data_IF_327328294418
#
_entry.id   IF_327328294418
#
_cell.length_a   1.000
_cell.length_b   1.000
_cell.length_c   1.000
_cell.angle_alpha   90.00
_cell.angle_beta   90.00
_cell.angle_gamma   90.00
#
_symmetry.space_group_name_H-M   'P 1'
#
loop_
_entity.id
_entity.type
_entity.pdbx_description
1 polymer ?
#
# COMPACT_ATOMS: atom_id res chain seq x y z
N UNK A 1 26.50 -12.38 4.43
CA UNK A 1 25.43 -13.51 3.81
C UNK A 1 24.68 -12.51 2.54
N UNK A 2 24.51 -11.46 2.82
CA UNK A 2 23.48 -10.46 1.80
C UNK A 2 23.91 -9.95 0.74
N UNK A 3 25.57 -9.74 1.05
CA UNK A 3 26.15 -9.45 -0.12
C UNK A 3 26.52 -10.65 -1.60
N UNK A 4 26.14 -11.19 -0.88
CA UNK A 4 26.66 -12.86 -1.91
C UNK A 4 25.04 -13.62 -2.20
N UNK A 5 24.20 -13.45 -1.64
CA UNK A 5 22.34 -13.66 -1.58
C UNK A 5 21.76 -12.95 -1.21
N UNK A 6 21.48 -11.75 -1.98
CA UNK A 6 20.39 -11.12 -1.89
C UNK A 6 18.91 -11.18 -2.88
N UNK A 7 17.99 -10.51 -1.91
CA UNK A 7 16.82 -10.89 -2.72
C UNK A 7 16.80 -10.10 -3.79
N UNK A 8 17.02 -8.95 -3.91
CA UNK A 8 16.98 -8.15 -5.44
C UNK A 8 18.91 -7.42 -5.25
N UNK A 9 18.87 -7.10 -6.49
CA UNK A 9 20.46 -5.81 -6.50
C UNK A 9 19.35 -4.64 -7.33
N UNK A 10 19.50 -3.58 -6.59
CA UNK A 10 19.04 -2.30 -6.94
C UNK A 10 19.79 -1.57 -7.75
N UNK A 11 19.59 -1.07 -8.92
CA UNK A 11 20.70 -0.49 -9.40
C UNK A 11 19.62 0.94 -10.63
N UNK A 12 20.19 2.46 -9.59
CA UNK A 12 19.63 3.42 -10.71
C UNK A 12 20.89 3.59 -11.61
N UNK A 13 20.19 4.36 -12.74
CA UNK A 13 20.88 4.75 -13.82
C UNK A 13 19.93 5.96 -14.12
N UNK A 14 20.38 6.81 -15.21
CA UNK A 14 19.79 8.16 -15.25
C UNK A 14 18.74 8.52 -15.81
N UNK A 15 18.44 7.20 -16.63
CA UNK A 15 16.95 7.01 -17.73
C UNK A 15 16.35 5.68 -17.73
N UNK A 16 16.84 4.79 -15.94
CA UNK A 16 16.19 4.23 -15.92
C UNK A 16 16.29 2.83 -16.88
N UNK A 17 16.98 2.69 -18.27
CA UNK A 17 17.52 2.32 -18.81
C UNK A 17 19.00 0.58 -18.39
N UNK A 18 18.23 -0.30 -18.93
CA UNK A 18 19.26 -1.45 -19.17
C UNK A 18 20.44 -1.32 -19.96
N UNK A 19 21.38 -0.31 -20.01
CA UNK A 19 22.57 -0.14 -20.87
C UNK A 19 23.65 0.51 -20.35
N UNK A 20 24.60 0.35 -21.10
CA UNK A 20 26.01 0.44 -20.62
C UNK A 20 26.63 -0.14 -19.37
N UNK A 21 26.86 0.84 -18.69
CA UNK A 21 27.36 0.36 -17.26
C UNK A 21 26.42 -0.40 -16.09
N UNK A 22 25.28 -0.13 -15.93
CA UNK A 22 24.17 -0.95 -15.53
C UNK A 22 24.37 -2.53 -16.07
N UNK A 23 24.59 -2.61 -17.55
CA UNK A 23 24.47 -4.04 -17.66
C UNK A 23 26.43 -4.81 -17.47
N UNK A 24 27.10 -3.25 -17.06
CA UNK A 24 28.33 -4.67 -16.90
C UNK A 24 28.16 -4.64 -15.36
N UNK A 25 27.51 -3.67 -14.68
CA UNK A 25 27.65 -3.98 -13.21
C UNK A 25 26.97 -5.27 -12.82
N UNK A 26 25.79 -5.68 -13.52
CA UNK A 26 25.14 -7.19 -13.65
C UNK A 26 25.58 -8.11 -13.97
N UNK A 27 26.42 -7.67 -14.87
CA UNK A 27 27.62 -9.16 -15.71
C UNK A 27 28.31 -9.69 -14.58
N UNK A 28 29.50 -8.10 -14.26
CA UNK A 28 30.35 -8.32 -13.00
C UNK A 28 29.68 -9.10 -11.53
N UNK A 29 28.55 -8.66 -11.22
CA UNK A 29 27.70 -9.13 -9.95
C UNK A 29 27.09 -10.52 -10.01
N UNK A 30 26.63 -11.28 -11.27
CA UNK A 30 25.94 -12.27 -11.46
C UNK A 30 26.75 -13.23 -11.18
N UNK A 31 28.49 -13.71 -11.79
CA UNK A 31 29.24 -15.00 -11.38
C UNK A 31 28.97 -14.89 -9.99
N UNK A 32 29.50 -13.74 -8.71
CA UNK A 32 29.50 -13.57 -7.45
C UNK A 32 27.95 -13.85 -6.77
N UNK A 33 27.15 -13.55 -7.09
CA UNK A 33 26.09 -14.34 -6.66
C UNK A 33 25.75 -15.96 -5.86
N UNK A 34 25.41 -15.91 -4.98
CA UNK A 34 25.26 -17.75 -4.68
C UNK A 34 23.89 -17.95 -4.64
N UNK A 35 23.65 -17.02 -4.77
CA UNK A 35 21.54 -16.93 -5.40
C UNK A 35 21.33 -16.62 -6.51
N UNK A 36 19.87 -17.02 -6.99
CA UNK A 36 19.64 -15.68 -8.51
C UNK A 36 18.63 -14.51 -8.11
N UNK A 37 19.25 -13.64 -7.45
CA UNK A 37 18.44 -12.24 -7.22
C UNK A 37 17.55 -11.92 -8.41
N UNK A 38 16.65 -11.27 -8.55
CA UNK A 38 16.14 -10.06 -9.37
C UNK A 38 17.26 -8.95 -9.04
N UNK A 39 17.20 -8.68 -10.45
CA UNK A 39 17.93 -7.10 -10.79
C UNK A 39 16.60 -6.25 -10.92
N UNK A 40 16.63 -4.62 -10.13
CA UNK A 40 15.92 -4.01 -10.42
C UNK A 40 16.52 -3.11 -11.11
N UNK A 41 16.29 -2.49 -12.38
CA UNK A 41 16.91 -1.29 -12.66
C UNK A 41 15.82 -0.15 -13.02
N UNK A 42 16.10 1.14 -12.76
CA UNK A 42 14.98 2.10 -12.37
C UNK A 42 15.99 3.62 -12.81
N UNK A 43 15.36 4.76 -12.51
CA UNK A 43 16.26 5.66 -12.56
C UNK A 43 16.63 5.80 -10.92
N UNK A 44 17.63 6.96 -10.37
CA UNK A 44 18.56 6.81 -9.27
C UNK A 44 16.99 7.59 -8.55
N UNK A 45 16.07 8.09 -8.02
CA UNK A 45 15.30 8.26 -8.04
C UNK A 45 14.09 7.10 -7.44
N UNK A 46 14.37 6.12 -8.31
CA UNK A 46 13.07 4.91 -8.20
C UNK A 46 14.11 3.84 -7.68
N UNK A 47 15.49 3.58 -7.84
CA UNK A 47 15.85 2.91 -6.89
C UNK A 47 16.11 3.17 -5.67
N UNK A 48 16.91 4.36 -5.10
CA UNK A 48 16.51 4.51 -3.93
C UNK A 48 14.93 4.61 -3.10
N UNK A 49 13.83 5.11 -3.88
CA UNK A 49 12.40 4.37 -3.23
C UNK A 49 12.68 3.13 -3.18
N UNK A 50 13.00 2.39 -3.89
CA UNK A 50 12.64 1.12 -3.42
C UNK A 50 13.11 0.79 -2.80
N UNK A 51 15.03 1.26 -2.15
CA UNK A 51 15.64 0.86 -0.98
C UNK A 51 14.64 1.67 0.19
N UNK A 52 14.49 2.68 0.40
CA UNK A 52 13.84 2.89 1.44
C UNK A 52 12.25 2.65 1.75
N UNK A 53 11.58 2.11 1.00
CA UNK A 53 10.07 1.88 1.04
C UNK A 53 10.46 0.60 1.27
N UNK A 54 11.28 -0.15 1.12
CA UNK A 54 11.29 -1.63 1.17
C UNK A 54 11.26 -1.74 2.88
N UNK A 55 12.56 -0.85 3.68
CA UNK A 55 12.63 -0.85 4.72
C UNK A 55 11.12 -0.54 5.97
N UNK A 56 10.86 0.87 5.21
CA UNK A 56 9.61 0.94 5.89
C UNK A 56 8.29 -0.26 5.34
N UNK A 57 8.03 -0.68 4.52
CA UNK A 57 7.27 -1.52 4.53
C UNK A 57 7.20 -2.96 5.43
N UNK A 58 8.47 -3.16 5.68
CA UNK A 58 9.11 -4.40 6.82
C UNK A 58 8.71 -3.71 8.14
N UNK A 59 9.16 -2.26 8.54
CA UNK A 59 8.80 -1.76 9.60
C UNK A 59 7.04 -1.40 10.22
N UNK A 60 6.28 -0.76 8.80
CA UNK A 60 4.72 -1.15 9.21
C UNK A 60 4.74 -2.56 9.99
N UNK A 61 4.94 -3.68 8.66
CA UNK A 61 4.62 -4.89 9.08
C UNK A 61 4.90 -5.37 10.08
N UNK A 62 5.94 -5.43 11.08
CA UNK A 62 6.37 -5.52 12.50
C UNK A 62 5.63 -4.78 13.76
N UNK A 63 5.67 -3.32 12.74
CA UNK A 63 4.31 -2.49 14.01
C UNK A 63 3.05 -3.36 14.14
N UNK A 64 2.55 -3.86 13.18
CA UNK A 64 1.09 -4.21 12.65
C UNK A 64 1.09 -5.53 13.54
N UNK A 65 2.05 -6.34 13.15
CA UNK A 65 2.14 -8.05 14.09
C UNK A 65 1.85 -7.74 15.40
N UNK A 66 3.50 -6.34 16.03
CA UNK A 66 3.77 -6.14 17.85
C UNK A 66 2.26 -5.68 18.19
N UNK A 67 1.15 -4.84 17.40
CA UNK A 67 -0.32 -4.33 17.79
C UNK A 67 -1.18 -5.55 18.25
N UNK A 68 -0.84 -6.24 16.77
CA UNK A 68 -1.82 -7.99 17.31
C UNK A 68 -1.15 -9.03 18.88
N UNK A 69 -0.09 -8.46 18.91
CA UNK A 69 0.41 -9.11 20.57
C UNK A 69 0.10 -8.16 21.28
N UNK A 70 0.14 -6.95 21.57
CA UNK A 70 -0.30 -6.25 22.49
C UNK A 70 -1.75 -6.39 22.86
N UNK A 71 -2.77 -6.52 21.59
CA UNK A 71 -4.28 -6.85 21.71
C UNK A 71 -4.23 -8.59 22.36
N UNK A 72 -3.70 -9.14 21.77
CA UNK A 72 -3.49 -10.81 22.53
C UNK A 72 -2.96 -10.72 23.81
N UNK A 73 -2.24 -9.93 24.60
CA UNK A 73 -1.61 -9.60 25.93
C UNK A 73 -2.83 -9.26 26.69
N UNK A 74 -3.63 -8.12 26.35
CA UNK A 74 -4.54 -7.60 27.52
C UNK A 74 -5.83 -8.03 27.26
N UNK A 75 -6.25 -8.37 25.54
CA UNK A 75 -7.52 -9.06 25.69
C UNK A 75 -7.74 -11.09 26.57
N UNK A 76 -6.96 -11.01 26.67
CA UNK A 76 -6.57 -12.62 27.15
C UNK A 76 -7.09 -13.53 25.97
N UNK A 77 -6.88 -15.01 26.45
CA UNK A 77 -7.61 -16.00 25.39
C UNK A 77 -7.08 -16.01 23.93
N UNK A 78 -6.02 -14.93 23.75
CA UNK A 78 -5.67 -15.50 21.76
C UNK A 78 -4.29 -15.28 21.87
N UNK A 79 -3.57 -16.72 21.32
CA UNK A 79 -2.79 -16.85 20.80
C UNK A 79 -1.90 -16.33 19.66
N UNK A 80 -1.19 -15.37 19.78
CA UNK A 80 -0.86 -14.56 18.91
C UNK A 80 -0.04 -15.60 17.93
N UNK A 81 0.50 -16.76 18.05
CA UNK A 81 1.30 -17.53 17.00
C UNK A 81 0.20 -17.87 15.73
N UNK A 82 -1.05 -18.07 16.31
CA UNK A 82 -2.41 -18.82 16.14
C UNK A 82 -2.46 -17.67 15.18
N UNK A 83 -2.46 -16.31 15.09
CA UNK A 83 -3.45 -15.67 14.28
C UNK A 83 -1.79 -15.46 13.58
N UNK A 84 -0.82 -14.62 13.98
CA UNK A 84 0.59 -14.22 12.65
C UNK A 84 1.34 -15.48 12.00
N UNK A 85 0.47 -16.87 12.56
CA UNK A 85 1.06 -18.02 11.37
C UNK A 85 -0.03 -17.81 10.27
N UNK A 86 -1.38 -17.49 10.79
CA UNK A 86 -2.59 -18.15 9.55
C UNK A 86 -2.52 -16.55 8.53
N UNK A 87 -1.81 -15.59 9.34
CA UNK A 87 -1.61 -14.26 8.60
C UNK A 87 -0.17 -14.44 7.04
N UNK A 88 0.73 -15.21 7.95
CA UNK A 88 2.39 -15.15 7.09
C UNK A 88 1.40 -16.66 6.23
N UNK A 89 0.64 -17.44 6.57
CA UNK A 89 0.29 -18.35 5.08
C UNK A 89 -0.89 -17.85 4.46
N UNK A 90 -1.11 -16.20 4.24
CA UNK A 90 -1.94 -15.86 3.34
C UNK A 90 -1.23 -15.48 2.27
N UNK A 91 -0.80 -16.37 1.39
CA UNK A 91 -0.22 -15.89 0.14
C UNK A 91 -0.66 -15.39 -0.78
N UNK A 92 -2.05 -15.34 -1.15
CA UNK A 92 -2.86 -15.02 -2.04
C UNK A 92 -2.87 -13.25 -2.07
N UNK A 93 -3.13 -13.11 -1.18
CA UNK A 93 -3.54 -11.40 -1.21
C UNK A 93 -2.28 -10.61 0.00
N UNK A 94 -1.56 -11.01 1.30
CA UNK A 94 -1.39 -10.55 2.03
C UNK A 94 0.34 -10.47 1.78
N UNK A 95 1.03 -11.99 1.77
CA UNK A 95 2.23 -12.25 1.30
C UNK A 95 2.74 -12.34 -0.26
N UNK A 96 1.89 -11.80 -0.96
CA UNK A 96 1.57 -12.02 -2.84
C UNK A 96 1.60 -10.15 -3.35
N UNK A 97 1.83 -10.18 -4.45
CA UNK A 97 1.76 -9.20 -5.37
C UNK A 97 0.47 -8.33 -5.49
N UNK A 98 -0.55 -8.77 -4.98
CA UNK A 98 -1.85 -8.30 -5.06
C UNK A 98 -1.92 -7.18 -3.83
N UNK A 99 -2.67 -5.99 -4.20
CA UNK A 99 -2.61 -4.84 -3.94
C UNK A 99 -1.12 -4.35 -3.67
N UNK A 100 -0.27 -4.49 -4.42
CA UNK A 100 0.90 -3.58 -4.64
C UNK A 100 0.89 -2.70 -5.91
N UNK A 101 -0.59 -2.31 -6.66
CA UNK A 101 -0.54 -1.06 -7.09
C UNK A 101 -1.14 0.14 -7.04
N UNK A 102 0.04 0.80 -7.69
CA UNK A 102 -0.48 2.71 -6.69
C UNK A 102 -1.60 2.79 -7.15
N UNK A 103 -2.77 3.97 -6.58
CA UNK A 103 -3.89 4.15 -6.40
C UNK A 103 -5.16 3.13 -6.11
N UNK A 104 -4.65 2.24 -6.21
CA UNK A 104 -5.77 1.44 -5.58
C UNK A 104 -6.16 1.97 -3.92
N UNK A 105 -7.40 2.22 -3.72
CA UNK A 105 -7.95 2.22 -2.76
C UNK A 105 -8.24 1.34 -1.83
N UNK A 106 -8.80 0.68 -0.81
CA UNK A 106 -9.62 -0.15 0.04
C UNK A 106 -11.00 -0.20 -0.39
N UNK A 107 -11.02 -1.00 -1.01
CA UNK A 107 -12.42 -1.69 -1.39
C UNK A 107 -13.02 -2.32 -0.91
N UNK A 108 -14.86 -1.65 -0.27
CA UNK A 108 -15.54 -2.65 0.39
C UNK A 108 -15.71 -2.09 1.73
N UNK A 109 -17.05 -2.21 2.11
CA UNK A 109 -17.06 -1.93 3.37
C UNK A 109 -16.18 -2.79 4.37
N UNK A 110 -15.86 -3.96 4.11
CA UNK A 110 -15.32 -4.39 5.55
C UNK A 110 -13.57 -4.00 5.51
N UNK A 111 -12.77 -3.02 4.73
CA UNK A 111 -11.38 -2.28 5.21
C UNK A 111 -12.05 -1.56 6.20
N UNK A 112 -12.79 -0.30 5.76
CA UNK A 112 -13.27 0.34 7.09
C UNK A 112 -13.94 0.01 7.98
N UNK A 113 -14.50 -0.43 8.03
CA UNK A 113 -15.64 -1.36 9.55
C UNK A 113 -14.71 -1.99 10.19
N UNK A 114 -13.77 -2.74 9.32
CA UNK A 114 -13.01 -3.76 10.26
C UNK A 114 -11.87 -2.25 11.19
N UNK A 115 -11.11 -1.61 10.80
CA UNK A 115 -10.53 -0.31 11.39
C UNK A 115 -10.71 0.05 11.92
N UNK A 116 -12.10 0.79 12.12
CA UNK A 116 -12.86 1.51 12.80
C UNK A 116 -13.02 0.23 14.16
N UNK A 117 -14.12 -0.80 13.99
CA UNK A 117 -13.78 -1.60 14.98
C UNK A 117 -12.55 -1.97 16.29
N UNK A 118 -11.06 -1.98 15.45
CA UNK A 118 -9.76 -2.39 15.61
C UNK A 118 -9.67 -1.44 16.78
N UNK A 119 -9.38 0.23 16.29
CA UNK A 119 -9.64 1.49 17.02
C UNK A 119 -9.82 1.34 17.89
N UNK A 120 -11.47 0.79 18.13
CA UNK A 120 -12.01 0.81 19.61
C UNK A 120 -11.83 -0.08 20.21
N UNK A 121 -11.09 -1.41 19.86
CA UNK A 121 -10.51 -2.07 20.74
C UNK A 121 -9.08 -1.35 21.35
N UNK A 122 -8.37 -0.80 20.30
CA UNK A 122 -7.33 -0.55 21.31
C UNK A 122 -7.51 0.83 21.92
N UNK A 123 -8.50 1.42 21.60
CA UNK A 123 -8.47 2.56 22.93
C UNK A 123 -9.30 2.12 24.29
N UNK A 124 -10.09 0.75 23.95
CA UNK A 124 -11.12 0.19 25.33
C UNK A 124 -9.55 -0.44 25.83
N UNK A 125 -8.41 -0.74 25.39
CA UNK A 125 -7.24 -2.04 25.97
C UNK A 125 -7.03 -1.01 26.06
N UNK A 126 -6.81 -0.09 26.15
CA UNK A 126 -5.46 1.03 26.54
C UNK A 126 -3.98 0.99 26.17
N UNK A 127 -4.25 0.69 24.79
CA UNK A 127 -2.82 0.25 24.16
C UNK A 127 -1.58 1.54 24.21
N UNK A 128 -2.56 2.94 23.81
CA UNK A 128 -1.01 3.83 23.89
C UNK A 128 -0.88 4.77 22.42
N UNK A 129 -0.98 3.54 21.85
CA UNK A 129 -0.92 3.60 20.14
C UNK A 129 -1.79 3.42 19.50
N UNK A 130 -2.49 3.87 18.23
CA UNK A 130 -3.47 3.57 17.14
C UNK A 130 -2.87 3.64 15.75
N UNK A 131 -2.84 2.50 15.13
CA UNK A 131 -2.12 2.62 13.76
C UNK A 131 -3.75 2.17 12.76
N UNK A 132 -4.74 1.73 13.69
CA UNK A 132 -6.22 1.73 12.62
C UNK A 132 -6.11 2.90 12.29
N UNK A 133 -6.37 4.03 13.09
CA UNK A 133 -6.87 5.30 12.74
C UNK A 133 -6.03 6.04 12.12
N UNK A 134 -4.46 5.83 11.90
CA UNK A 134 -3.46 6.43 11.12
C UNK A 134 -4.09 5.94 9.44
N UNK A 135 -3.97 4.66 9.56
CA UNK A 135 -4.53 3.92 8.45
C UNK A 135 -5.59 4.48 7.63
N UNK A 136 -6.87 4.85 8.68
CA UNK A 136 -8.43 5.35 8.22
C UNK A 136 -8.13 6.61 7.60
N UNK A 137 -7.09 7.46 8.46
CA UNK A 137 -6.81 8.66 8.04
C UNK A 137 -6.27 8.73 6.82
N UNK A 138 -5.18 8.01 6.51
CA UNK A 138 -4.45 8.15 5.43
C UNK A 138 -5.11 7.72 4.32
N UNK A 139 -6.29 6.95 4.24
CA UNK A 139 -7.26 6.29 3.09
C UNK A 139 -7.75 7.98 3.06
N UNK A 140 -8.63 8.63 4.32
CA UNK A 140 -8.95 10.27 3.77
C UNK A 140 -8.37 10.76 2.99
N UNK A 141 -7.18 10.92 3.59
CA UNK A 141 -6.12 12.02 3.15
C UNK A 141 -5.86 11.36 1.41
N UNK A 142 -5.54 10.33 1.21
CA UNK A 142 -5.09 10.13 -0.23
C UNK A 142 -6.28 10.02 -1.32
N UNK A 143 -7.99 10.01 -0.70
CA UNK A 143 -8.79 10.25 -1.71
C UNK A 143 -8.74 11.57 -1.58
N UNK A 144 -8.91 12.59 -1.04
CA UNK A 144 -9.15 14.09 -1.27
C UNK A 144 -7.50 14.50 -2.37
N UNK A 145 -6.80 14.06 -1.78
CA UNK A 145 -5.30 14.45 -2.95
C UNK A 145 -6.05 13.75 -4.29
N UNK A 146 -6.33 12.82 -4.48
CA UNK A 146 -6.84 12.39 -5.75
C UNK A 146 -7.94 13.03 -6.49
N UNK A 147 -9.00 13.46 -5.30
CA UNK A 147 -9.64 14.34 -5.89
C UNK A 147 -9.36 15.43 -6.44
N UNK A 148 -8.14 16.17 -5.39
CA UNK A 148 -7.74 17.93 -5.69
C UNK A 148 -6.69 17.60 -7.53
N UNK A 149 -6.24 16.54 -7.21
CA UNK A 149 -5.72 16.56 -8.71
C UNK A 149 -6.58 16.19 -10.00
N UNK A 150 -7.62 15.52 -9.53
CA UNK A 150 -8.32 15.28 -10.89
C UNK A 150 -9.68 16.76 -11.20
N UNK A 151 -10.03 17.11 -10.23
CA UNK A 151 -9.96 18.86 -10.24
C UNK A 151 -9.05 19.91 -10.96
N UNK A 152 -7.91 20.03 -10.26
CA UNK A 152 -6.75 20.56 -11.09
C UNK A 152 -6.72 20.49 -12.87
N UNK A 153 -6.64 19.13 -12.95
CA UNK A 153 -6.53 18.95 -14.30
C UNK A 153 -8.29 19.63 -15.22
N UNK A 154 -9.41 18.96 -14.78
CA UNK A 154 -10.37 19.24 -15.14
C UNK A 154 -10.40 20.78 -15.41
N UNK A 155 -10.20 21.93 -14.47
CA UNK A 155 -9.76 23.34 -14.64
C UNK A 155 -8.56 23.14 -15.90
N UNK A 156 -7.78 22.78 -15.39
CA UNK A 156 -6.70 23.33 -16.46
C UNK A 156 -6.78 23.40 -18.46
N UNK A 157 -7.48 22.19 -18.24
CA UNK A 157 -8.09 22.08 -19.83
C UNK A 157 -9.57 21.70 -19.89
N UNK A 158 -9.95 22.12 -19.09
CA UNK A 158 -11.98 22.85 -19.17
C UNK A 158 -12.34 21.14 -19.13
N UNK A 159 -12.32 20.67 -19.23
CA UNK A 159 -12.92 18.75 -19.28
C UNK A 159 -13.75 18.35 -18.24
N UNK A 160 -15.10 17.78 -18.35
CA UNK A 160 -15.81 17.36 -17.04
C UNK A 160 -14.80 16.02 -16.20
N UNK A 161 -15.18 16.29 -15.02
CA UNK A 161 -14.29 14.57 -14.77
C UNK A 161 -15.39 13.36 -14.33
N UNK A 162 -15.18 12.52 -15.08
CA UNK A 162 -16.32 11.11 -15.35
C UNK A 162 -14.87 10.35 -13.88
N UNK A 163 -15.51 9.32 -13.47
CA UNK A 163 -15.05 8.12 -12.66
C UNK A 163 -15.85 7.22 -13.26
N UNK A 164 -14.95 6.05 -13.75
CA UNK A 164 -15.58 5.00 -14.28
C UNK A 164 -16.17 4.00 -12.97
N UNK A 165 -17.59 4.14 -12.55
CA UNK A 165 -17.93 2.81 -11.91
C UNK A 165 -18.37 3.45 -10.20
N UNK A 166 -19.49 2.86 -10.05
CA UNK A 166 -19.76 3.38 -8.27
C UNK A 166 -19.58 2.59 -7.73
N UNK A 167 -19.31 1.07 -8.18
CA UNK A 167 -18.97 -0.13 -7.02
C UNK A 167 -17.47 -0.53 -6.14
N UNK A 168 -17.81 -0.64 -5.45
CA UNK A 168 -16.29 -1.20 -5.10
C UNK A 168 -15.80 -2.23 -5.53
N UNK A 169 -16.03 -3.23 -6.28
CA UNK A 169 -15.29 -3.83 -7.56
C UNK A 169 -16.04 -4.67 -8.77
N UNK A 170 -15.55 -5.06 -9.63
CA UNK A 170 -16.62 -5.33 -10.83
C UNK A 170 -17.38 -6.66 -10.65
N UNK A 171 -18.49 -6.06 -11.16
CA UNK A 171 -19.39 -7.43 -11.08
C UNK A 171 -20.24 -7.12 -9.83
N UNK A 172 -20.46 -6.34 -9.07
CA UNK A 172 -20.96 -5.99 -8.76
C UNK A 172 -21.95 -4.68 -7.75
N UNK A 173 -23.08 -4.85 -7.55
CA UNK A 173 -23.96 -3.48 -7.77
C UNK A 173 -23.97 -2.45 -6.46
N UNK A 174 -23.35 -3.38 -5.70
CA UNK A 174 -23.15 -3.08 -3.89
C UNK A 174 -21.98 -1.61 -4.11
N UNK A 175 -22.57 -0.56 -3.51
CA UNK A 175 -21.58 0.36 -3.31
C UNK A 175 -20.66 0.99 -2.15
N UNK A 176 -21.41 0.29 -1.12
CA UNK A 176 -20.98 0.64 0.05
C UNK A 176 -19.72 0.29 0.50
N UNK A 177 -19.12 1.59 1.07
CA UNK A 177 -17.35 1.49 1.20
C UNK A 177 -16.52 1.81 -0.36
N UNK A 178 -16.70 2.18 -1.13
CA UNK A 178 -16.60 2.64 -2.34
C UNK A 178 -15.47 3.34 -2.58
N UNK A 179 -14.45 3.51 -3.00
CA UNK A 179 -13.34 4.44 -2.99
C UNK A 179 -13.80 5.52 -3.96
N UNK A 180 -14.41 4.93 -4.96
CA UNK A 180 -14.54 5.78 -5.88
C UNK A 180 -15.32 6.84 -6.04
N UNK A 181 -16.66 6.56 -5.00
CA UNK A 181 -17.64 7.41 -4.45
C UNK A 181 -17.07 8.47 -3.50
N UNK A 182 -16.04 8.33 -2.69
CA UNK A 182 -15.03 8.85 -1.73
C UNK A 182 -14.55 9.95 -2.48
N UNK A 183 -13.69 9.66 -3.88
CA UNK A 183 -13.03 10.39 -4.66
C UNK A 183 -14.05 11.48 -4.82
N UNK A 184 -15.63 10.71 -5.79
CA UNK A 184 -16.49 11.98 -6.15
C UNK A 184 -16.89 12.63 -5.07
N UNK A 185 -16.95 12.51 -3.78
CA UNK A 185 -17.71 13.11 -2.64
C UNK A 185 -16.32 14.62 -2.61
N UNK A 186 -14.82 14.53 -2.54
CA UNK A 186 -13.90 15.12 -2.63
C UNK A 186 -14.15 16.34 -3.62
N UNK A 187 -14.25 15.44 -4.55
CA UNK A 187 -14.58 16.85 -5.86
C UNK A 187 -15.73 17.45 -5.84
N UNK A 188 -17.20 16.88 -5.34
CA UNK A 188 -17.99 17.77 -5.44
C UNK A 188 -17.58 18.94 -3.60
N UNK A 189 -16.64 18.53 -2.66
CA UNK A 189 -16.92 19.81 -1.71
C UNK A 189 -15.60 20.62 -2.57
N UNK A 190 -15.21 20.29 -3.65
CA UNK A 190 -14.02 21.29 -4.29
C UNK A 190 -14.88 22.36 -5.81
N UNK A 191 -16.36 21.73 -5.43
CA UNK A 191 -16.75 22.43 -6.53
C UNK A 191 -16.89 21.89 -7.96
N UNK A 192 -16.56 20.43 -7.94
CA UNK A 192 -16.77 19.91 -9.12
C UNK A 192 -17.43 18.92 -8.58
N UNK A 193 -19.01 18.49 -9.67
CA UNK A 193 -19.27 17.41 -9.87
C UNK A 193 -19.44 15.86 -10.65
N UNK A 194 -18.54 14.76 -10.55
CA UNK A 194 -18.09 14.15 -11.68
C UNK A 194 -19.34 13.44 -11.62
N UNK A 195 -19.34 12.49 -13.16
CA UNK A 195 -20.11 11.79 -13.64
C UNK A 195 -19.78 10.84 -14.03
N UNK A 196 -20.56 9.44 -13.70
CA UNK A 196 -20.10 8.11 -13.11
C UNK A 196 -20.66 6.81 -14.50
#
# INVERSE_FOLDING_TARGET
WDMVNPEMVIIGTDDGSLTGDAKELIDFYKPLMQNKPRYEVGTWDEAECIKVFYNTFISAKIGLVNMIQDVAIKQGNINVDVVTNALANSTMRIMGPKYMTAGLGDAGPCHPRDNIALRFLAEKLELGYDLFDAIMHAREKQARLMALALVEQAELYELPIFIHGKAYKPDVAYTEGSYSLLVGHYCEEFGHTPTY
#
